data_IF_582246992642
#
_entry.id   IF_582246992642
#
_cell.length_a   1.000
_cell.length_b   1.000
_cell.length_c   1.000
_cell.angle_alpha   90.00
_cell.angle_beta   90.00
_cell.angle_gamma   90.00
#
_symmetry.space_group_name_H-M   'P 1'
#
loop_
_entity.id
_entity.type
_entity.pdbx_description
1 polymer ?
#
# COMPACT_ATOMS: atom_id res chain seq x y z
N UNK A 1 -34.96 1.33 0.49
CA UNK A 1 -35.47 0.05 0.92
C UNK A 1 -35.37 -0.87 0.26
N UNK A 2 -36.53 -1.29 -0.87
CA UNK A 2 -36.22 -1.79 -1.60
C UNK A 2 -35.14 -2.93 -2.68
N UNK A 3 -34.81 -2.26 -3.00
CA UNK A 3 -33.07 -2.54 -3.59
C UNK A 3 -32.17 -2.96 -2.54
N UNK A 4 -32.28 -2.51 -1.16
CA UNK A 4 -31.38 -3.26 0.06
C UNK A 4 -31.75 -4.52 0.53
N UNK A 5 -33.25 -4.54 0.45
CA UNK A 5 -33.61 -6.00 0.77
C UNK A 5 -33.70 -6.98 -0.48
N UNK A 6 -33.40 -6.63 -2.10
CA UNK A 6 -33.87 -8.03 -2.80
C UNK A 6 -32.35 -7.94 -3.13
N UNK A 7 -31.02 -7.11 -2.43
CA UNK A 7 -29.69 -7.67 -2.31
C UNK A 7 -29.67 -7.95 -1.28
N UNK A 8 -29.20 -7.90 0.14
CA UNK A 8 -29.55 -9.23 1.37
C UNK A 8 -30.03 -10.20 0.90
N UNK A 9 -31.29 -10.41 0.19
CA UNK A 9 -31.92 -11.65 -0.36
C UNK A 9 -31.20 -12.33 -1.44
N UNK A 10 -30.64 -11.53 -2.13
CA UNK A 10 -30.00 -12.59 -3.71
C UNK A 10 -29.29 -13.76 -3.23
N UNK A 11 -29.47 -14.55 -3.75
CA UNK A 11 -28.31 -16.17 -3.86
C UNK A 11 -26.79 -15.90 -3.79
N UNK A 12 -26.67 -15.23 -4.81
CA UNK A 12 -24.98 -14.57 -4.82
C UNK A 12 -24.52 -14.25 -3.56
N UNK A 13 -25.49 -12.96 -3.00
CA UNK A 13 -24.86 -12.33 -1.71
C UNK A 13 -25.10 -13.35 -0.83
N UNK A 14 -25.89 -13.73 -0.48
CA UNK A 14 -26.23 -14.67 0.91
C UNK A 14 -25.12 -15.73 0.62
N UNK A 15 -24.87 -16.05 0.06
CA UNK A 15 -23.54 -17.32 0.04
C UNK A 15 -22.61 -16.77 0.20
N UNK A 16 -22.25 -15.73 -0.34
CA UNK A 16 -21.05 -15.29 -0.01
C UNK A 16 -20.87 -14.43 1.26
N UNK A 17 -22.08 -14.37 1.68
CA UNK A 17 -22.13 -13.66 3.37
C UNK A 17 -21.86 -14.92 4.43
N UNK A 18 -22.38 -16.33 3.97
CA UNK A 18 -22.43 -17.34 5.03
C UNK A 18 -20.98 -17.73 4.86
N UNK A 19 -20.33 -18.07 3.43
CA UNK A 19 -19.33 -18.39 3.16
C UNK A 19 -17.93 -17.83 4.49
N UNK A 20 -17.13 -18.57 5.28
CA UNK A 20 -16.24 -17.75 5.69
C UNK A 20 -15.32 -16.99 5.21
N UNK A 21 -15.49 -16.15 3.90
CA UNK A 21 -14.72 -15.69 3.21
C UNK A 21 -14.43 -14.12 3.32
N UNK A 22 -13.91 -13.44 2.49
CA UNK A 22 -13.47 -12.03 2.55
C UNK A 22 -14.91 -10.98 1.52
N UNK A 23 -15.58 -11.27 1.16
CA UNK A 23 -16.49 -10.59 0.46
C UNK A 23 -17.38 -10.03 0.92
N UNK A 24 -18.04 -11.07 2.39
CA UNK A 24 -18.84 -10.07 2.93
C UNK A 24 -19.19 -8.53 3.35
N UNK A 25 -17.87 -8.47 4.07
CA UNK A 25 -17.00 -7.46 4.46
C UNK A 25 -16.65 -6.86 3.85
N UNK A 26 -15.97 -7.07 3.24
CA UNK A 26 -15.10 -6.09 1.59
C UNK A 26 -16.62 -5.62 1.55
N UNK A 27 -17.87 -6.37 0.52
CA UNK A 27 -19.00 -5.66 0.09
C UNK A 27 -19.57 -4.82 1.46
N UNK A 28 -19.41 -5.03 2.36
CA UNK A 28 -20.15 -3.91 3.35
C UNK A 28 -19.37 -2.72 3.33
N UNK A 29 -18.07 -2.68 3.31
CA UNK A 29 -16.77 -1.69 3.73
C UNK A 29 -16.79 -0.59 2.30
N UNK A 30 -17.80 -1.16 0.84
CA UNK A 30 -17.78 -0.78 -0.61
C UNK A 30 -19.17 0.10 -0.41
N UNK A 31 -20.20 -0.67 0.46
CA UNK A 31 -21.37 -0.08 0.64
C UNK A 31 -21.22 1.46 1.38
N UNK A 32 -20.47 1.26 2.63
CA UNK A 32 -20.18 2.41 3.51
C UNK A 32 -19.60 3.15 2.85
N UNK A 33 -18.51 3.13 1.84
CA UNK A 33 -17.87 3.99 1.22
C UNK A 33 -18.58 4.99 0.31
N UNK A 34 -19.70 4.13 -0.43
CA UNK A 34 -20.90 4.40 -1.40
C UNK A 34 -21.20 6.07 -0.53
N UNK A 35 -22.19 5.17 0.94
CA UNK A 35 -23.03 6.09 1.68
C UNK A 35 -21.75 7.03 2.47
N UNK A 36 -21.10 7.64 2.35
CA UNK A 36 -19.96 8.12 2.87
C UNK A 36 -19.67 9.63 1.69
N UNK A 37 -19.81 8.98 0.44
CA UNK A 37 -19.09 9.77 -0.42
C UNK A 37 -20.75 11.06 -0.85
N UNK A 38 -21.97 10.37 -0.71
CA UNK A 38 -23.12 11.06 -0.89
C UNK A 38 -23.11 12.10 0.03
N UNK A 39 -22.60 10.84 1.27
CA UNK A 39 -22.75 12.73 2.97
C UNK A 39 -22.17 13.47 2.30
N UNK A 40 -20.80 13.46 2.32
CA UNK A 40 -20.16 14.12 1.69
C UNK A 40 -20.66 14.95 0.48
N UNK A 41 -20.70 14.79 -0.63
CA UNK A 41 -22.02 15.17 -1.76
C UNK A 41 -22.97 16.46 -1.23
N UNK A 42 -23.45 15.99 -0.53
CA UNK A 42 -24.44 16.48 0.20
C UNK A 42 -24.34 18.12 1.19
N UNK A 43 -23.02 17.84 1.88
CA UNK A 43 -22.17 18.40 3.07
C UNK A 43 -21.24 19.52 2.17
N UNK A 44 -20.67 19.24 1.39
CA UNK A 44 -19.92 19.26 0.62
C UNK A 44 -18.81 21.36 0.72
N UNK A 45 -19.79 22.08 0.72
CA UNK A 45 -19.99 23.35 1.43
C UNK A 45 -19.98 23.48 2.49
N UNK A 46 -20.21 22.86 3.41
CA UNK A 46 -20.29 22.98 5.03
C UNK A 46 -18.80 23.08 5.38
N UNK A 47 -18.71 24.02 6.71
CA UNK A 47 -16.86 23.62 7.34
C UNK A 47 -17.38 22.15 7.67
N UNK A 48 -16.03 21.59 7.94
CA UNK A 48 -15.58 20.29 8.30
C UNK A 48 -16.19 18.78 7.05
N UNK A 49 -16.35 19.14 6.17
CA UNK A 49 -16.86 18.44 5.30
C UNK A 49 -15.90 17.47 4.92
N UNK A 50 -14.65 17.53 5.20
CA UNK A 50 -13.58 16.98 4.23
C UNK A 50 -13.48 15.71 5.69
N UNK A 51 -14.18 15.59 6.76
CA UNK A 51 -14.25 14.38 7.80
C UNK A 51 -14.55 13.14 6.91
N UNK A 52 -15.90 13.40 5.99
CA UNK A 52 -15.88 12.48 5.37
C UNK A 52 -15.43 11.34 4.77
N UNK A 53 -14.64 12.40 4.20
CA UNK A 53 -13.21 11.95 2.73
C UNK A 53 -12.06 11.26 3.70
N UNK A 54 -11.79 11.79 4.81
CA UNK A 54 -10.79 11.08 5.87
C UNK A 54 -11.28 10.01 6.35
N UNK A 55 -12.87 9.83 6.92
CA UNK A 55 -12.95 8.42 7.10
C UNK A 55 -13.55 7.49 5.73
N UNK A 56 -13.66 8.14 4.88
CA UNK A 56 -13.70 6.93 3.75
C UNK A 56 -12.20 6.57 3.63
N UNK A 57 -11.05 6.94 3.71
CA UNK A 57 -10.17 6.90 3.45
C UNK A 57 -9.13 5.85 4.50
N UNK A 58 -9.62 6.14 6.33
CA UNK A 58 -9.97 5.08 7.08
C UNK A 58 -10.17 3.67 6.92
N UNK A 59 -11.61 3.75 6.03
CA UNK A 59 -12.36 2.05 5.78
C UNK A 59 -11.63 1.71 4.75
N UNK A 60 -11.38 2.66 3.53
CA UNK A 60 -10.12 1.88 2.57
C UNK A 60 -8.86 1.31 3.48
N UNK A 61 -8.51 2.39 4.34
CA UNK A 61 -7.23 1.67 5.21
C UNK A 61 -7.35 -0.06 5.48
N UNK A 62 -8.57 -0.22 6.32
CA UNK A 62 -9.10 -1.16 6.60
C UNK A 62 -9.36 -2.15 5.99
N UNK A 63 -10.01 -2.09 5.04
CA UNK A 63 -10.39 -2.72 3.83
C UNK A 63 -9.20 -3.46 3.29
N UNK A 64 -8.46 -2.92 2.85
CA UNK A 64 -6.89 -3.12 2.26
C UNK A 64 -6.48 -4.42 3.09
N UNK A 65 -6.77 -4.56 4.24
CA UNK A 65 -6.29 -5.48 5.24
C UNK A 65 -7.44 -6.69 4.98
N UNK A 66 -8.01 -6.66 4.51
CA UNK A 66 -9.33 -7.83 4.30
C UNK A 66 -9.25 -7.82 2.29
N UNK A 67 -9.42 -7.48 1.76
CA UNK A 67 -9.44 -7.29 0.28
C UNK A 67 -9.49 -6.07 -0.83
N UNK A 68 -8.47 -6.19 -1.79
CA UNK A 68 -8.31 -4.95 -2.10
C UNK A 68 -9.47 -4.74 -3.19
N UNK A 69 -10.69 -4.95 -3.02
CA UNK A 69 -12.11 -5.18 -4.15
C UNK A 69 -12.47 -3.49 -3.92
N UNK A 70 -12.09 -3.07 -2.67
CA UNK A 70 -12.44 -1.16 -1.97
C UNK A 70 -12.24 -0.68 -2.72
N UNK A 71 -11.07 -0.57 -3.73
CA UNK A 71 -9.82 0.06 -3.92
C UNK A 71 -11.00 0.69 -5.38
N UNK A 72 -11.38 -0.32 -5.92
CA UNK A 72 -12.25 -0.02 -7.11
C UNK A 72 -13.34 1.42 -6.86
N UNK A 73 -14.00 1.63 -5.97
CA UNK A 73 -14.27 2.80 -5.38
C UNK A 73 -14.09 4.40 -5.58
N UNK A 74 -12.38 4.53 -5.60
CA UNK A 74 -11.88 5.22 -6.01
C UNK A 74 -11.90 5.77 -7.07
N UNK A 75 -12.49 5.67 -8.45
CA UNK A 75 -13.03 6.11 -9.51
C UNK A 75 -13.86 6.51 -9.31
N UNK A 76 -15.17 6.17 -8.77
CA UNK A 76 -16.62 6.76 -8.11
C UNK A 76 -16.55 7.96 -7.73
N UNK A 77 -15.54 7.93 -6.58
CA UNK A 77 -15.28 8.83 -5.64
C UNK A 77 -14.65 10.27 -6.18
N UNK A 78 -13.43 9.97 -6.79
CA UNK A 78 -12.89 10.54 -7.33
C UNK A 78 -13.75 11.84 -8.70
N UNK A 79 -15.01 10.97 -9.24
CA UNK A 79 -15.76 11.59 -10.36
C UNK A 79 -17.10 12.42 -9.76
N UNK A 80 -17.64 11.86 -8.37
CA UNK A 80 -18.22 12.42 -7.07
C UNK A 80 -17.84 13.42 -6.88
N UNK A 81 -16.54 13.59 -6.66
CA UNK A 81 -16.01 14.61 -6.38
C UNK A 81 -15.61 16.15 -6.94
N UNK A 82 -15.20 15.18 -8.17
CA UNK A 82 -15.37 16.27 -9.31
C UNK A 82 -16.26 16.93 -10.02
N UNK A 83 -18.07 16.34 -9.93
CA UNK A 83 -18.71 16.80 -10.33
C UNK A 83 -19.07 17.85 -9.32
N UNK A 84 -18.89 17.49 -7.75
CA UNK A 84 -19.59 18.36 -6.99
C UNK A 84 -19.05 19.80 -6.59
N UNK A 85 -17.32 19.76 -7.13
CA UNK A 85 -17.01 20.95 -6.90
C UNK A 85 -16.48 21.91 -7.76
N UNK A 86 -16.68 21.15 -8.92
CA UNK A 86 -16.41 22.16 -10.37
C UNK A 86 -17.51 22.43 -10.76
N UNK A 87 -17.93 23.88 -11.04
CA UNK A 87 -19.23 24.29 -11.94
C UNK A 87 -19.06 23.61 -13.21
N UNK A 88 -18.12 23.86 -13.99
CA UNK A 88 -18.23 23.65 -15.64
C UNK A 88 -17.74 22.37 -16.00
N UNK A 89 -18.30 21.15 -15.55
CA UNK A 89 -18.04 19.97 -16.14
C UNK A 89 -17.88 19.61 -17.44
N UNK A 90 -16.90 18.86 -18.37
CA UNK A 90 -16.84 18.52 -19.38
C UNK A 90 -16.14 17.54 -19.38
N UNK A 91 -16.44 16.06 -20.56
CA UNK A 91 -15.99 15.25 -21.24
C UNK A 91 -14.40 15.25 -20.89
N UNK A 92 -13.29 15.95 -21.03
CA UNK A 92 -12.53 16.68 -20.98
C UNK A 92 -11.61 16.09 -19.37
N UNK A 93 -12.45 17.27 -18.62
CA UNK A 93 -12.22 17.00 -16.80
C UNK A 93 -12.34 15.82 -16.56
N UNK A 94 -13.57 15.35 -17.17
CA UNK A 94 -13.97 13.68 -16.59
C UNK A 94 -13.09 12.52 -16.77
N UNK A 95 -12.71 12.77 -17.95
CA UNK A 95 -11.54 11.85 -18.11
C UNK A 95 -10.28 11.84 -17.42
N UNK A 96 -10.21 13.49 -17.45
CA UNK A 96 -8.95 13.37 -16.14
C UNK A 96 -9.46 13.07 -14.79
N UNK A 97 -10.23 13.49 -14.14
CA UNK A 97 -10.54 13.16 -13.10
C UNK A 97 -10.47 11.21 -12.95
N UNK A 98 -10.94 10.86 -14.13
CA UNK A 98 -10.83 9.23 -13.88
C UNK A 98 -9.11 9.05 -14.10
N UNK A 99 -8.40 10.03 -15.05
CA UNK A 99 -6.51 9.75 -15.10
C UNK A 99 -6.67 9.59 -13.50
N UNK A 100 -6.81 10.52 -12.66
CA UNK A 100 -5.71 10.83 -11.43
C UNK A 100 -6.36 10.06 -10.61
N UNK A 101 -8.08 9.21 -10.71
CA UNK A 101 -8.46 7.92 -9.86
C UNK A 101 -7.45 6.44 -9.54
N UNK A 102 -7.10 6.32 -11.49
CA UNK A 102 -6.19 5.24 -11.83
C UNK A 102 -4.92 5.46 -11.17
N UNK A 103 -4.34 6.98 -11.38
CA UNK A 103 -2.98 7.28 -10.11
C UNK A 103 -2.86 7.19 -8.70
N UNK A 104 -4.49 7.43 -8.55
CA UNK A 104 -4.21 6.78 -6.95
C UNK A 104 -4.19 5.46 -6.63
N UNK A 105 -4.98 4.79 -7.64
CA UNK A 105 -5.04 3.74 -7.09
C UNK A 105 -3.45 3.01 -7.58
N UNK A 106 -2.76 3.33 -8.36
CA UNK A 106 -1.84 3.24 -8.52
C UNK A 106 -0.36 3.16 -7.05
N UNK A 107 -0.40 4.79 -6.47
CA UNK A 107 0.17 4.96 -5.48
C UNK A 107 -0.17 3.90 -4.07
N UNK A 108 -1.44 3.75 -4.58
CA UNK A 108 -2.42 2.93 -3.32
C UNK A 108 -1.30 1.56 -3.37
N UNK A 109 -1.51 0.73 -4.14
CA UNK A 109 -1.39 -0.90 -4.25
C UNK A 109 0.36 -0.34 -4.75
N UNK A 110 0.98 -0.18 -5.79
CA UNK A 110 2.13 0.03 -5.81
C UNK A 110 3.59 0.99 -4.77
N UNK A 111 2.90 2.04 -4.54
CA UNK A 111 3.54 3.13 -3.51
C UNK A 111 3.34 2.81 -1.82
N UNK A 112 2.08 3.33 -1.76
CA UNK A 112 1.90 2.92 0.29
C UNK A 112 2.02 1.33 0.47
N UNK A 113 1.42 0.55 -0.11
CA UNK A 113 1.88 -0.65 0.47
C UNK A 113 2.82 -1.25 0.37
N UNK A 114 3.85 -1.64 -1.02
CA UNK A 114 5.04 -2.06 -1.23
C UNK A 114 6.04 -1.12 -0.34
N UNK A 115 6.15 0.00 -0.79
CA UNK A 115 7.06 1.24 -0.32
C UNK A 115 7.11 1.42 1.19
N UNK A 116 6.01 0.72 2.09
CA UNK A 116 6.37 1.27 3.62
C UNK A 116 6.79 -0.42 3.70
N UNK A 117 6.74 -1.56 3.62
CA UNK A 117 7.55 -2.89 3.47
C UNK A 117 9.15 -2.81 3.35
N UNK A 118 9.08 -1.84 1.93
CA UNK A 118 10.85 -1.34 1.51
C UNK A 118 11.56 -0.87 2.56
N UNK A 119 10.81 0.51 2.51
CA UNK A 119 11.44 1.37 3.74
C UNK A 119 11.96 0.54 5.06
N UNK A 120 10.46 -0.08 5.42
CA UNK A 120 11.00 -1.01 6.90
C UNK A 120 11.89 -1.85 6.48
N UNK A 121 12.30 -2.62 5.35
CA UNK A 121 13.25 -3.52 5.11
C UNK A 121 14.75 -2.87 5.52
N UNK A 122 14.74 -1.37 5.12
CA UNK A 122 16.30 -1.48 5.16
C UNK A 122 16.45 -0.38 6.38
N UNK A 123 15.45 0.22 7.33
CA UNK A 123 15.22 -0.14 8.71
C UNK A 123 15.43 -0.76 9.23
N UNK A 124 15.26 -2.31 8.97
CA UNK A 124 15.38 -3.40 9.27
C UNK A 124 16.93 -3.77 9.58
N UNK A 125 17.06 -4.04 8.37
CA UNK A 125 18.75 -4.14 8.10
C UNK A 125 19.65 -3.52 8.97
N UNK A 126 19.44 -2.01 8.90
CA UNK A 126 20.29 -1.49 9.55
C UNK A 126 20.17 -1.95 10.69
N UNK A 127 18.80 -1.86 12.06
CA UNK A 127 18.75 -1.73 12.89
C UNK A 127 19.62 -3.80 13.54
N UNK A 128 19.24 -4.10 13.01
CA UNK A 128 19.55 -5.83 12.91
C UNK A 128 21.24 -6.44 12.43
N UNK A 129 21.31 -5.74 11.27
CA UNK A 129 22.27 -6.13 10.93
C UNK A 129 23.95 -5.26 11.48
N UNK A 130 23.88 -4.21 11.37
CA UNK A 130 24.35 -3.44 11.78
C UNK A 130 24.68 -2.64 13.22
N UNK A 131 23.90 -2.56 14.03
CA UNK A 131 23.47 -2.18 15.74
C UNK A 131 23.34 -3.20 16.17
N UNK A 132 23.53 -4.19 15.44
CA UNK A 132 23.03 -6.37 16.48
C UNK A 132 21.56 -5.72 17.33
N UNK A 133 20.67 -5.12 17.19
CA UNK A 133 19.48 -5.31 18.16
C UNK A 133 18.44 -6.13 17.67
N UNK A 134 17.81 -6.88 18.27
CA UNK A 134 16.83 -7.73 18.25
C UNK A 134 16.30 -7.56 16.73
N UNK A 135 15.45 -8.87 16.37
CA UNK A 135 14.25 -8.64 15.05
C UNK A 135 13.58 -8.35 15.47
N UNK A 136 13.10 -7.40 14.26
CA UNK A 136 11.34 -6.69 14.40
C UNK A 136 12.27 -5.08 14.99
N UNK A 137 13.06 -5.20 15.76
CA UNK A 137 13.23 -3.45 16.35
C UNK A 137 13.21 -2.50 15.06
N UNK A 138 13.83 -2.31 14.41
CA UNK A 138 13.69 -1.52 13.02
C UNK A 138 12.69 -1.26 12.68
N UNK A 139 11.94 -2.30 12.14
CA UNK A 139 9.78 -2.19 12.00
C UNK A 139 9.47 -1.26 13.11
N UNK A 140 9.65 -1.57 14.51
CA UNK A 140 9.13 -0.84 15.44
C UNK A 140 9.39 0.37 15.94
N UNK A 141 10.58 0.77 15.73
CA UNK A 141 11.31 1.90 15.44
C UNK A 141 11.16 3.09 14.40
N UNK A 142 10.64 2.37 13.27
CA UNK A 142 10.04 3.13 11.64
C UNK A 142 8.79 3.26 12.36
N UNK A 143 7.64 2.48 12.51
CA UNK A 143 6.10 2.83 12.66
C UNK A 143 6.01 3.93 13.60
N UNK A 144 7.13 3.84 14.79
CA UNK A 144 6.92 5.58 15.27
C UNK A 144 7.50 6.95 14.69
N UNK A 145 8.56 5.98 13.94
CA UNK A 145 9.00 7.30 13.41
C UNK A 145 8.04 7.85 12.16
N UNK A 146 7.26 7.36 11.87
CA UNK A 146 6.08 7.48 10.92
C UNK A 146 4.98 8.15 11.46
N UNK A 147 4.37 7.82 12.25
CA UNK A 147 3.93 8.20 13.03
C UNK A 147 3.83 9.70 13.84
N UNK A 148 4.98 9.89 14.00
CA UNK A 148 5.48 10.92 14.70
C UNK A 148 5.86 11.77 13.62
N UNK A 149 6.00 11.54 12.46
CA UNK A 149 6.52 12.78 11.29
C UNK A 149 5.07 13.24 11.27
N UNK A 150 4.34 12.05 10.93
CA UNK A 150 2.76 12.67 10.57
C UNK A 150 1.82 13.54 10.94
N UNK A 151 2.48 13.35 12.52
CA UNK A 151 1.51 13.87 13.23
C UNK A 151 2.21 15.23 13.51
N UNK A 152 3.42 15.62 13.60
CA UNK A 152 4.47 16.71 13.18
C UNK A 152 4.04 17.37 11.94
N UNK A 153 3.61 16.54 11.07
CA UNK A 153 3.63 17.71 9.42
C UNK A 153 2.42 18.16 9.93
N UNK A 154 0.93 17.02 9.90
CA UNK A 154 -0.26 17.84 10.35
C UNK A 154 -0.62 18.82 11.54
N UNK A 155 0.57 18.72 12.32
CA UNK A 155 0.82 20.10 13.31
C UNK A 155 1.19 21.58 12.56
N UNK A 156 2.37 21.24 11.54
CA UNK A 156 2.63 22.39 10.97
C UNK A 156 1.31 22.88 10.11
N UNK A 157 1.00 22.18 9.17
CA UNK A 157 -0.39 22.50 8.12
C UNK A 157 -1.52 22.67 8.86
N UNK A 158 -1.80 22.86 10.66
CA UNK A 158 -2.95 23.77 11.61
C UNK A 158 -2.52 24.79 11.91
N UNK A 159 -0.95 24.96 12.28
CA UNK A 159 -0.58 26.07 13.34
C UNK A 159 0.43 26.83 12.35
N UNK A 160 0.56 26.52 10.74
CA UNK A 160 0.72 27.39 10.08
C UNK A 160 1.72 28.41 10.77
N UNK A 161 2.64 27.92 11.02
CA UNK A 161 4.05 28.60 11.69
C UNK A 161 5.12 29.63 10.33
N UNK A 162 5.77 28.15 9.29
CA UNK A 162 6.12 28.16 8.00
C UNK A 162 5.72 27.63 7.08
N UNK A 163 5.52 28.40 6.07
CA UNK A 163 5.46 27.61 4.31
C UNK A 163 6.55 26.84 4.23
N UNK A 164 7.72 27.05 4.64
CA UNK A 164 8.83 26.20 4.79
C UNK A 164 8.85 24.96 5.61
N UNK A 165 8.03 24.98 7.08
CA UNK A 165 7.89 23.71 7.58
C UNK A 165 7.22 22.98 7.20
N UNK A 166 5.97 23.81 6.31
CA UNK A 166 4.75 22.83 5.80
C UNK A 166 5.13 22.11 4.71
N UNK A 167 5.90 22.68 3.86
CA UNK A 167 6.70 22.07 2.80
C UNK A 167 7.42 20.92 3.00
N UNK A 168 8.27 21.06 3.62
CA UNK A 168 9.63 19.97 4.59
C UNK A 168 8.59 19.16 5.01
N UNK A 169 7.73 19.21 6.30
CA UNK A 169 6.93 18.07 7.04
C UNK A 169 6.46 17.21 5.91
N UNK A 170 5.61 18.00 4.75
CA UNK A 170 4.78 17.03 4.08
C UNK A 170 5.65 16.11 3.19
N UNK A 171 6.86 16.59 2.82
CA UNK A 171 7.86 15.99 2.13
C UNK A 171 8.60 14.39 2.42
N UNK A 172 8.94 14.94 3.68
CA UNK A 172 8.98 13.98 4.77
C UNK A 172 8.36 12.96 5.44
N UNK A 173 6.98 13.57 5.45
CA UNK A 173 5.90 12.31 5.43
C UNK A 173 5.47 11.56 4.41
N UNK A 174 5.56 11.87 3.26
CA UNK A 174 5.43 11.31 1.89
C UNK A 174 6.56 10.36 1.58
N UNK A 175 7.66 11.22 1.64
CA UNK A 175 8.85 9.64 1.50
C UNK A 175 9.13 8.59 2.64
N UNK A 176 9.08 9.26 3.60
CA UNK A 176 8.96 7.91 4.73
C UNK A 176 7.92 6.85 4.89
N UNK A 177 6.75 7.41 4.44
CA UNK A 177 5.42 6.58 3.95
C UNK A 177 6.10 5.22 3.11
N UNK A 178 7.30 5.64 2.26
CA UNK A 178 7.51 4.80 1.03
C UNK A 178 6.85 4.89 -0.85
N UNK A 179 5.67 6.14 -0.13
CA UNK A 179 4.75 5.84 -1.83
C UNK A 179 6.06 6.47 -2.75
N UNK A 180 7.26 7.22 -3.05
CA UNK A 180 7.99 7.45 -4.19
C UNK A 180 8.69 6.02 -4.74
N UNK A 181 8.61 5.27 -3.36
CA UNK A 181 9.67 3.98 -3.58
C UNK A 181 8.65 2.13 -4.80
N UNK A 182 7.99 3.59 -6.38
CA UNK A 182 7.35 2.20 -6.79
C UNK A 182 7.88 1.29 -7.51
N UNK A 183 8.25 -0.11 -7.32
CA UNK A 183 8.90 -1.00 -8.21
C UNK A 183 10.39 -1.36 -7.76
N UNK A 184 11.38 -2.09 -8.40
CA UNK A 184 12.32 -2.71 -8.08
C UNK A 184 13.77 -1.55 -8.08
N UNK A 185 14.05 -0.80 -7.09
CA UNK A 185 15.08 0.19 -7.07
C UNK A 185 14.80 1.39 -6.85
N UNK A 186 15.93 2.41 -5.85
CA UNK A 186 16.02 3.53 -5.39
C UNK A 186 15.77 4.73 -6.50
N UNK A 187 16.09 4.19 -7.29
CA UNK A 187 16.18 5.35 -8.63
C UNK A 187 15.24 6.12 -9.12
N UNK A 188 13.66 5.47 -8.95
CA UNK A 188 12.54 5.73 -9.55
C UNK A 188 12.40 6.66 -8.26
N UNK A 189 12.21 6.22 -6.91
CA UNK A 189 11.89 6.85 -5.94
C UNK A 189 12.61 8.09 -5.58
N UNK A 190 13.93 8.47 -6.43
CA UNK A 190 14.61 9.37 -5.86
C UNK A 190 14.43 10.77 -7.21
N UNK A 191 13.92 9.61 -7.82
CA UNK A 191 13.59 10.79 -9.02
C UNK A 191 12.31 11.23 -8.80
N UNK A 192 11.41 10.66 -8.38
CA UNK A 192 10.06 10.91 -7.54
C UNK A 192 9.76 12.13 -6.43
N UNK A 193 10.59 11.83 -5.88
CA UNK A 193 11.22 12.82 -4.30
C UNK A 193 11.94 13.80 -4.78
N UNK A 194 12.23 14.01 -5.96
CA UNK A 194 12.96 15.22 -6.26
C UNK A 194 12.27 15.99 -7.56
N UNK A 195 11.12 15.48 -7.65
CA UNK A 195 10.51 16.10 -8.69
C UNK A 195 9.14 16.33 -7.55
N UNK A 196 8.72 15.84 -6.80
CA UNK A 196 7.62 16.25 -5.41
C UNK A 196 8.65 17.88 -4.70
N UNK A 197 9.59 17.26 -4.51
CA UNK A 197 10.36 19.02 -3.98
C UNK A 197 10.33 19.97 -4.57
N UNK A 198 10.23 19.77 -6.06
CA UNK A 198 10.70 20.65 -6.87
C UNK A 198 9.04 21.28 -7.14
N UNK A 199 8.26 20.47 -7.14
CA UNK A 199 7.16 21.26 -7.68
C UNK A 199 6.85 21.72 -5.88
N UNK A 200 7.04 21.47 -4.85
CA UNK A 200 6.45 22.10 -3.59
C UNK A 200 7.19 23.52 -3.51
N UNK A 201 8.13 23.27 -3.61
CA UNK A 201 9.46 24.31 -3.81
C UNK A 201 9.08 25.86 -4.44
N UNK A 202 8.84 25.38 -6.09
CA UNK A 202 8.47 26.47 -6.80
C UNK A 202 7.18 26.69 -6.74
N UNK A 203 6.31 26.12 -6.44
CA UNK A 203 5.12 26.87 -5.48
C UNK A 203 5.07 27.90 -4.62
N UNK A 204 4.49 29.07 -5.33
CA UNK A 204 4.39 30.23 -4.05
C UNK A 204 3.09 30.40 -3.07
N UNK A 205 2.05 29.64 -3.43
CA UNK A 205 0.82 29.66 -2.78
C UNK A 205 0.48 28.09 -2.50
N UNK A 206 -0.10 27.56 -1.28
CA UNK A 206 0.15 26.75 -0.92
C UNK A 206 -1.17 26.16 -0.49
N UNK A 207 -2.05 25.00 -0.88
CA UNK A 207 -3.04 24.57 -1.06
C UNK A 207 -3.42 23.78 0.73
N UNK A 208 -2.89 24.33 1.60
CA UNK A 208 -2.59 23.83 2.95
C UNK A 208 -3.41 22.88 3.66
N UNK A 209 -4.77 23.43 3.23
CA UNK A 209 -6.52 22.73 3.64
C UNK A 209 -5.89 21.17 2.50
N UNK A 210 -5.58 21.28 1.68
CA UNK A 210 -5.47 20.38 0.25
C UNK A 210 -4.28 19.16 1.12
N UNK A 211 -3.37 19.51 1.60
CA UNK A 211 -2.49 18.91 2.24
C UNK A 211 -2.51 18.55 3.83
N UNK A 212 -3.45 19.20 4.24
CA UNK A 212 -3.66 18.90 5.78
C UNK A 212 -4.69 17.16 5.24
N UNK A 213 -5.70 17.55 4.73
CA UNK A 213 -6.80 16.66 3.94
C UNK A 213 -5.70 15.06 3.38
N UNK A 214 -4.80 15.58 2.87
CA UNK A 214 -3.80 14.01 2.76
C UNK A 214 -2.94 13.45 3.65
N UNK A 215 -2.64 14.53 4.45
CA UNK A 215 -1.91 13.93 5.59
C UNK A 215 -2.90 13.36 6.47
N UNK A 216 -3.89 13.99 7.19
CA UNK A 216 -4.75 12.93 7.87
C UNK A 216 -5.66 12.12 6.84
N UNK A 217 -5.39 11.65 5.65
CA UNK A 217 -6.36 10.18 5.30
C UNK A 217 -4.73 9.26 4.73
N UNK A 218 -3.77 9.99 5.13
CA UNK A 218 -2.80 8.91 5.03
C UNK A 218 -2.25 8.60 6.30
N UNK A 219 -1.99 9.38 7.28
CA UNK A 219 -2.53 8.79 8.53
C UNK A 219 -3.53 7.45 9.26
N UNK A 220 -4.85 7.96 8.68
CA UNK A 220 -5.86 6.52 8.98
C UNK A 220 -6.13 5.48 7.82
N UNK A 221 -5.59 5.62 7.10
CA UNK A 221 -5.03 4.72 6.06
C UNK A 221 -4.10 3.52 6.87
N UNK A 222 -2.96 4.67 7.10
CA UNK A 222 -2.00 3.87 8.41
C UNK A 222 -2.23 2.80 9.04
N UNK A 223 -3.50 3.51 9.93
CA UNK A 223 -4.01 2.85 11.15
C UNK A 223 -4.93 2.35 10.65
N UNK A 224 -5.37 2.16 9.87
CA UNK A 224 -6.59 1.12 8.77
C UNK A 224 -5.19 0.02 8.66
N UNK A 225 -4.28 0.15 8.02
CA UNK A 225 -3.16 -0.79 7.30
C UNK A 225 -2.62 -1.26 8.01
N UNK A 226 -2.28 -0.86 9.75
CA UNK A 226 -1.65 -1.62 10.93
C UNK A 226 -2.20 -2.80 11.27
N UNK A 227 -3.75 -3.21 10.47
CA UNK A 227 -3.85 -4.34 11.28
C UNK A 227 -3.03 -5.50 10.48
N UNK A 228 -2.33 -5.48 9.47
CA UNK A 228 -1.41 -6.44 9.33
C UNK A 228 -0.32 -6.65 10.29
N UNK A 229 -0.54 -6.12 10.97
CA UNK A 229 0.77 -6.33 12.38
C UNK A 229 -0.05 -7.75 13.15
N UNK A 230 -1.38 -7.79 12.82
CA UNK A 230 -1.92 -9.21 13.27
C UNK A 230 -1.61 -10.08 12.93
N UNK A 231 -1.21 -10.08 11.74
CA UNK A 231 -1.07 -11.49 10.97
C UNK A 231 0.39 -11.72 10.99
N UNK A 232 1.43 -10.65 11.49
CA UNK A 232 2.62 -11.41 12.36
C UNK A 232 2.30 -11.73 13.28
N UNK A 233 1.59 -10.52 14.03
CA UNK A 233 1.76 -10.97 15.42
C UNK A 233 1.28 -13.12 15.77
N UNK A 234 0.39 -13.63 14.40
CA UNK A 234 0.12 -14.54 15.07
C UNK A 234 0.91 -15.83 14.07
N UNK A 235 1.48 -14.91 13.47
CA UNK A 235 2.76 -16.20 12.34
C UNK A 235 3.69 -16.37 13.27
N UNK A 236 4.05 -15.40 14.26
CA UNK A 236 4.87 -15.84 15.46
C UNK A 236 4.63 -16.53 16.25
N UNK A 237 3.42 -16.80 16.32
CA UNK A 237 2.54 -17.49 17.81
C UNK A 237 2.47 -19.09 16.91
N UNK A 238 3.20 -19.50 15.80
CA UNK A 238 3.44 -21.20 14.75
C UNK A 238 1.69 -21.61 14.91
N UNK A 239 0.73 -20.91 14.62
CA UNK A 239 -0.27 -21.80 14.39
C UNK A 239 -0.58 -22.43 13.52
N UNK A 240 -1.17 -23.94 13.48
CA UNK A 240 -1.49 -25.03 12.77
C UNK A 240 -1.71 -24.35 10.83
N UNK A 241 -1.95 -23.45 11.03
CA UNK A 241 -2.64 -22.88 9.22
C UNK A 241 -1.65 -21.34 9.28
N UNK A 242 -0.41 -21.37 9.14
CA UNK A 242 0.91 -20.13 9.49
C UNK A 242 1.15 -20.40 7.68
N UNK A 243 0.39 -19.60 6.30
CA UNK A 243 0.49 -19.58 5.59
C UNK A 243 1.88 -18.31 5.19
N UNK A 244 2.40 -19.41 4.52
CA UNK A 244 4.40 -18.32 4.24
C UNK A 244 4.50 -18.07 5.54
N UNK A 245 4.41 -18.27 6.11
CA UNK A 245 4.75 -17.83 7.93
C UNK A 245 5.19 -16.43 7.92
N UNK A 246 4.54 -15.33 8.03
CA UNK A 246 4.91 -13.85 7.68
C UNK A 246 5.68 -13.78 8.93
N UNK A 247 6.34 -13.72 9.69
CA UNK A 247 6.53 -13.42 10.96
C UNK A 247 7.97 -12.37 10.60
N UNK A 248 8.19 -11.63 9.82
CA UNK A 248 8.98 -10.57 9.78
C UNK A 248 8.86 -9.86 8.79
N UNK A 249 9.26 -8.71 8.78
CA UNK A 249 8.98 -7.54 7.02
C UNK A 249 9.59 -8.45 6.04
N UNK A 250 10.06 -9.11 6.08
CA UNK A 250 10.61 -9.55 4.32
C UNK A 250 9.59 -10.78 4.26
N UNK A 251 9.14 -11.30 4.99
CA UNK A 251 8.08 -13.01 4.95
C UNK A 251 6.77 -11.96 4.76
N UNK A 252 6.43 -10.82 5.49
CA UNK A 252 5.59 -9.89 5.16
C UNK A 252 5.24 -9.62 3.67
N UNK A 253 6.71 -9.24 3.50
CA UNK A 253 6.71 -8.94 1.99
C UNK A 253 6.26 -9.27 0.44
N UNK A 254 6.52 -10.85 0.86
CA UNK A 254 6.39 -12.04 -0.05
C UNK A 254 4.96 -11.92 0.56
N UNK A 255 4.25 -12.28 1.42
CA UNK A 255 3.29 -12.63 1.72
C UNK A 255 2.21 -11.80 1.04
N UNK A 256 1.98 -10.19 0.60
CA UNK A 256 1.67 -8.92 0.35
C UNK A 256 1.88 -9.04 -1.09
N UNK A 257 2.61 -9.59 -1.53
CA UNK A 257 3.33 -9.56 -3.24
C UNK A 257 2.55 -10.80 -3.29
N UNK A 258 2.11 -11.98 -3.01
CA UNK A 258 1.84 -13.13 -3.29
C UNK A 258 2.70 -13.99 -3.72
N UNK A 259 3.44 -13.95 -4.19
CA UNK A 259 5.06 -14.84 -4.32
C UNK A 259 4.71 -16.11 -4.68
N UNK A 260 4.01 -16.25 -3.64
CA UNK A 260 3.73 -18.42 -3.77
C UNK A 260 2.52 -18.55 -5.14
N UNK A 261 2.14 -17.72 -5.66
CA UNK A 261 1.34 -17.73 -6.69
C UNK A 261 2.02 -17.49 -8.12
N UNK A 262 2.97 -17.17 -7.93
CA UNK A 262 4.40 -17.51 -9.29
C UNK A 262 4.00 -15.97 -9.72
N UNK A 263 5.03 -15.81 -10.96
CA UNK A 263 4.19 -14.50 -12.09
C UNK A 263 3.55 -14.69 -12.55
N UNK A 264 2.86 -13.68 -12.96
CA UNK A 264 1.35 -13.51 -13.98
C UNK A 264 1.73 -12.19 -14.84
N UNK A 265 2.30 -12.48 -15.88
CA UNK A 265 2.41 -11.74 -17.18
C UNK A 265 1.17 -11.28 -17.38
N UNK A 266 1.23 -9.61 -17.85
CA UNK A 266 0.20 -9.45 -18.55
C UNK A 266 0.15 -9.59 -20.08
N UNK A 267 1.23 -9.35 -20.33
CA UNK A 267 1.35 -8.92 -22.00
C UNK A 267 2.59 -10.15 -22.82
N UNK A 268 3.45 -10.80 -22.16
CA UNK A 268 4.49 -11.82 -22.31
C UNK A 268 4.69 -12.95 -21.09
N UNK A 269 4.42 -13.80 -21.50
CA UNK A 269 4.23 -15.33 -20.33
C UNK A 269 4.79 -16.69 -20.86
N UNK A 270 5.20 -17.10 -20.08
CA UNK A 270 5.17 -18.98 -20.78
C UNK A 270 3.79 -19.19 -21.28
N UNK A 271 4.08 -20.06 -22.32
CA UNK A 271 3.14 -20.60 -23.09
C UNK A 271 2.51 -22.57 -22.32
N UNK A 272 1.28 -22.63 -22.25
CA UNK A 272 0.86 -23.66 -21.76
C UNK A 272 2.11 -25.34 -21.75
N UNK A 273 2.62 -25.22 -23.52
CA UNK A 273 3.21 -26.08 -23.77
C UNK A 273 4.91 -25.88 -23.54
N UNK A 274 5.30 -24.29 -23.06
CA UNK A 274 6.44 -24.03 -22.84
C UNK A 274 7.61 -25.47 -22.46
N UNK A 275 8.43 -25.59 -22.80
CA UNK A 275 9.93 -26.78 -22.60
C UNK A 275 11.05 -25.30 -22.08
N UNK A 276 11.49 -26.64 -20.84
CA UNK A 276 12.43 -25.88 -20.08
C UNK A 276 13.60 -25.21 -21.00
N UNK A 277 14.22 -24.00 -21.14
CA UNK A 277 15.13 -23.44 -21.77
C UNK A 277 16.62 -24.20 -21.37
N UNK A 278 17.37 -24.97 -22.43
CA UNK A 278 18.44 -25.86 -21.90
C UNK A 278 19.60 -25.15 -23.16
N UNK A 279 20.84 -25.00 -22.62
CA UNK A 279 21.64 -24.49 -23.26
C UNK A 279 22.65 -25.91 -24.09
N UNK A 280 23.37 -25.70 -25.18
CA UNK A 280 24.20 -26.81 -25.84
C UNK A 280 24.65 -27.70 -25.22
N UNK A 281 24.69 -27.95 -24.01
CA UNK A 281 25.10 -29.14 -23.78
C UNK A 281 23.72 -30.02 -22.84
N UNK A 282 22.71 -29.60 -23.00
CA UNK A 282 21.35 -30.14 -22.64
C UNK A 282 20.93 -29.63 -21.23
N UNK A 283 21.61 -28.72 -20.40
CA UNK A 283 21.59 -28.19 -19.27
C UNK A 283 20.70 -27.56 -19.08
N UNK A 284 19.68 -27.38 -17.99
CA UNK A 284 18.70 -26.48 -17.98
C UNK A 284 19.08 -25.03 -17.62
N UNK A 285 18.78 -23.86 -18.18
CA UNK A 285 19.42 -22.38 -18.06
C UNK A 285 18.27 -22.30 -16.95
N UNK A 286 19.42 -21.45 -15.77
CA UNK A 286 18.44 -21.16 -14.88
C UNK A 286 18.97 -19.39 -14.58
N UNK A 287 17.83 -19.00 -13.94
CA UNK A 287 18.51 -17.04 -13.95
C UNK A 287 18.49 -17.27 -12.56
N UNK A 288 19.55 -16.02 -12.19
CA UNK A 288 19.47 -15.66 -10.40
C UNK A 288 18.20 -15.10 -10.00
N UNK A 289 17.15 -15.57 -9.35
CA UNK A 289 16.28 -14.78 -8.57
C UNK A 289 17.07 -13.52 -8.10
N UNK A 290 15.81 -12.42 -7.50
CA UNK A 290 16.11 -11.35 -6.07
C UNK A 290 16.59 -12.12 -5.19
N UNK A 291 17.43 -11.24 -4.08
CA UNK A 291 18.16 -12.06 -3.07
C UNK A 291 16.95 -11.76 -2.28
N UNK A 292 16.65 -13.05 -1.00
CA UNK A 292 15.44 -13.00 0.01
C UNK A 292 16.40 -12.59 1.44
N UNK A 293 15.89 -11.71 1.68
CA UNK A 293 16.46 -11.50 3.66
C UNK A 293 15.77 -12.71 4.49
N UNK A 294 16.25 -14.05 5.01
CA UNK A 294 16.56 -15.04 6.11
C UNK A 294 16.87 -14.32 7.27
N UNK A 295 16.41 -14.64 8.70
CA UNK A 295 16.69 -15.14 9.70
C UNK A 295 17.76 -16.05 9.81
N UNK A 296 18.74 -15.88 10.00
CA UNK A 296 19.86 -16.39 10.01
C UNK A 296 19.83 -17.55 11.51
N UNK A 297 19.51 -18.48 11.52
CA UNK A 297 19.48 -19.34 12.48
C UNK A 297 21.10 -19.77 13.32
N UNK A 298 20.85 -19.02 14.62
CA UNK A 298 21.55 -19.23 15.79
C UNK A 298 22.32 -20.75 16.08
N UNK A 299 23.59 -20.28 15.95
CA UNK A 299 24.35 -22.02 16.74
C UNK A 299 24.49 -21.83 17.83
N UNK A 300 24.59 -20.60 18.65
CA UNK A 300 24.72 -20.28 19.89
C UNK A 300 23.76 -19.11 20.62
N UNK A 301 23.41 -19.24 21.71
CA UNK A 301 22.28 -18.29 22.42
C UNK A 301 23.06 -16.80 22.54
N UNK A 302 24.68 -17.17 22.59
CA UNK A 302 25.37 -15.71 22.65
C UNK A 302 25.30 -14.89 20.64
N UNK A 303 24.86 -15.58 20.09
CA UNK A 303 25.22 -15.24 18.90
C UNK A 303 24.16 -14.17 18.92
N UNK A 304 24.68 -12.97 18.23
CA UNK A 304 23.54 -11.81 17.55
C UNK A 304 22.85 -12.30 16.56
N UNK A 305 21.37 -11.65 16.77
CA UNK A 305 20.38 -11.46 15.85
C UNK A 305 20.89 -11.14 14.12
N UNK A 306 20.50 -11.93 13.01
CA UNK A 306 21.10 -11.89 11.90
C UNK A 306 20.30 -11.94 10.57
N UNK A 307 19.79 -11.05 9.74
CA UNK A 307 19.25 -11.64 8.39
C UNK A 307 20.50 -11.41 7.36
N UNK A 308 20.72 -13.06 6.91
CA UNK A 308 21.23 -13.40 5.22
C UNK A 308 20.90 -12.99 4.33
N UNK A 309 21.07 -13.11 2.96
CA UNK A 309 21.00 -13.02 1.88
C UNK A 309 20.96 -13.85 0.96
N UNK A 310 19.80 -15.09 0.48
CA UNK A 310 19.49 -16.61 0.37
C UNK A 310 19.24 -15.81 -1.34
N UNK A 311 19.48 -16.23 -2.61
CA UNK A 311 19.46 -16.00 -3.65
C UNK A 311 18.88 -17.73 -4.20
N UNK A 312 17.55 -17.35 -4.77
CA UNK A 312 16.97 -18.54 -5.30
C UNK A 312 17.16 -18.94 -6.55
N UNK A 313 17.87 -19.54 -7.52
CA UNK A 313 18.11 -19.83 -8.87
C UNK A 313 16.29 -20.47 -9.28
N UNK A 314 15.91 -19.86 -10.87
CA UNK A 314 14.82 -19.96 -11.07
C UNK A 314 14.74 -20.78 -12.63
N UNK A 315 14.54 -21.82 -13.01
CA UNK A 315 14.26 -22.41 -14.16
C UNK A 315 13.69 -21.55 -15.21
N UNK A 316 14.42 -21.27 -16.45
CA UNK A 316 13.76 -20.48 -17.45
C UNK A 316 13.17 -21.11 -18.33
N UNK A 317 11.93 -20.97 -19.33
CA UNK A 317 11.29 -21.66 -19.66
C UNK A 317 11.40 -20.89 -21.28
N UNK A 318 11.07 -21.63 -22.45
CA UNK A 318 11.55 -20.87 -23.42
C UNK A 318 10.19 -20.00 -23.68
N UNK A 319 10.72 -18.44 -24.06
CA UNK A 319 9.47 -17.68 -24.17
C UNK A 319 9.33 -17.91 -25.65
N UNK A 320 8.32 -18.21 -26.27
CA UNK A 320 7.55 -18.01 -27.27
C UNK A 320 7.27 -16.97 -27.88
N UNK A 321 7.81 -16.11 -28.72
CA UNK A 321 7.53 -14.87 -29.21
C UNK A 321 6.19 -15.35 -30.19
#
# INVERSE_FOLDING_TARGET
>A
MVGALAYAWSDTFWFSAVEGEVYAYSSFCTALVFWLILKWESVADLPHANRYIILIAYIIGVSIAVHLLNLLCIPAIVLVYYYRKYKNTDLKGSLIALLVSFVLIVLLLYGLVPGFVEVASWVELLFVNVFHLPFNSGVVFYFFLIVGVIAWAIYETYAQRSDKLIKISFLISIVLVGIPFIGDGYIIGIVLTAALAYYLFTRKKLAVVAMNTILLSLFVIFIGYSSYALIVIRSTANTPMDQNSPEDIFSLGGYLNREQYGDRPLFYGQTFPAEIARDANGTAISTKGKAIWKKKLKTSEDEADRYIAVSYTHLRAHETL
#
